data_IF_463050126066
#
_entry.id   IF_463050126066
#
_cell.length_a   1.000
_cell.length_b   1.000
_cell.length_c   1.000
_cell.angle_alpha   90.00
_cell.angle_beta   90.00
_cell.angle_gamma   90.00
#
_symmetry.space_group_name_H-M   'P 1'
#
loop_
_entity.id
_entity.type
_entity.pdbx_description
1 polymer ?
#
# COMPACT_ATOMS: atom_id res chain seq x y z
N UNK A 1 12.58 11.73 11.32
CA UNK A 1 12.44 11.13 10.43
C UNK A 1 11.37 11.72 9.34
N UNK A 2 12.19 11.72 8.27
CA UNK A 2 11.11 12.21 6.75
C UNK A 2 9.82 11.17 6.86
N UNK A 3 8.66 12.07 7.08
CA UNK A 3 7.32 11.50 6.60
C UNK A 3 7.25 11.30 5.26
N UNK A 4 6.81 9.92 4.78
CA UNK A 4 6.78 9.17 3.09
C UNK A 4 5.33 10.33 2.87
N UNK A 5 4.57 10.85 1.89
CA UNK A 5 3.81 11.29 1.46
C UNK A 5 2.94 10.58 0.69
N UNK A 6 3.86 9.93 -0.15
CA UNK A 6 3.46 9.84 -1.45
C UNK A 6 4.72 8.55 -2.08
N UNK A 7 4.77 7.61 -2.82
CA UNK A 7 5.24 6.87 -3.10
C UNK A 7 6.45 7.67 -4.55
N UNK A 8 7.69 7.04 -4.62
CA UNK A 8 8.61 7.78 -6.36
C UNK A 8 8.17 6.66 -7.08
N UNK A 9 8.25 7.66 -8.16
CA UNK A 9 8.13 6.73 -9.82
C UNK A 9 9.29 5.41 -9.83
N UNK A 10 10.17 5.44 -8.66
CA UNK A 10 11.08 4.01 -9.08
C UNK A 10 10.14 2.58 -8.12
N UNK A 11 9.46 3.21 -7.00
CA UNK A 11 8.48 1.78 -6.69
C UNK A 11 7.32 1.71 -7.68
N UNK A 12 6.71 2.24 -8.27
CA UNK A 12 5.26 1.74 -9.30
C UNK A 12 5.70 0.73 -10.26
N UNK A 13 7.42 0.60 -10.70
CA UNK A 13 7.89 -0.33 -11.50
C UNK A 13 8.52 -1.42 -11.13
N UNK A 14 8.42 -1.72 -9.80
CA UNK A 14 8.81 -3.03 -9.02
C UNK A 14 8.25 -4.16 -9.56
N UNK A 15 8.44 -4.67 -10.42
CA UNK A 15 7.47 -6.30 -11.36
C UNK A 15 7.71 -7.18 -9.84
N UNK A 16 8.75 -7.44 -9.26
CA UNK A 16 9.63 -8.57 -8.51
C UNK A 16 8.87 -8.03 -6.90
N UNK A 17 8.28 -7.52 -6.68
CA UNK A 17 8.18 -6.77 -5.20
C UNK A 17 7.13 -8.08 -4.61
N UNK A 18 7.38 -8.79 -3.68
CA UNK A 18 6.49 -10.00 -3.30
C UNK A 18 5.50 -9.18 -2.16
N UNK A 19 6.49 -8.56 -1.04
CA UNK A 19 5.85 -7.80 0.22
C UNK A 19 6.29 -6.52 0.09
N UNK A 20 5.40 -5.82 0.59
CA UNK A 20 5.46 -4.51 1.21
C UNK A 20 4.68 -4.40 2.44
N UNK A 21 5.94 -3.42 3.04
CA UNK A 21 6.01 -2.95 4.68
C UNK A 21 5.51 -1.31 4.66
N UNK A 22 4.52 -1.23 5.49
CA UNK A 22 4.26 0.77 5.40
C UNK A 22 4.24 0.72 7.24
N UNK A 23 5.36 1.47 7.77
CA UNK A 23 5.28 1.77 9.35
C UNK A 23 5.24 3.03 8.90
N UNK A 24 4.31 4.14 9.80
CA UNK A 24 5.00 4.94 10.75
C UNK A 24 4.66 6.07 9.55
N UNK A 25 3.54 6.32 8.27
CA UNK A 25 3.53 6.62 7.24
C UNK A 25 2.55 7.59 7.55
N UNK A 26 2.66 8.63 8.27
CA UNK A 26 1.15 9.10 8.89
C UNK A 26 0.72 10.17 7.37
N UNK A 27 1.49 10.02 6.83
CA UNK A 27 0.72 11.39 5.87
C UNK A 27 0.62 10.65 4.21
N UNK A 28 1.37 8.94 3.90
CA UNK A 28 0.74 8.34 3.13
C UNK A 28 -0.74 8.42 2.53
N UNK A 29 -1.20 8.81 1.58
CA UNK A 29 -2.47 9.03 0.78
C UNK A 29 -2.79 7.81 -0.33
N UNK A 30 -1.85 7.20 -0.59
CA UNK A 30 -1.49 6.57 -1.96
C UNK A 30 -1.40 5.40 -1.57
N UNK A 31 -1.86 4.00 -1.98
CA UNK A 31 -0.74 2.54 -2.50
C UNK A 31 0.04 3.07 -3.54
N UNK A 32 0.99 2.43 -3.89
CA UNK A 32 1.74 1.62 -5.30
C UNK A 32 0.66 1.73 -6.34
N UNK A 33 1.74 1.78 -7.61
CA UNK A 33 0.51 1.52 -9.04
C UNK A 33 -0.14 -0.32 -8.95
N UNK A 34 -1.31 -0.11 -9.39
CA UNK A 34 -2.26 -1.20 -9.99
C UNK A 34 -1.28 -2.19 -10.50
N UNK A 35 0.16 -2.46 -10.85
CA UNK A 35 1.22 -3.02 -11.78
C UNK A 35 2.12 -4.03 -10.27
N UNK A 36 2.49 -2.55 -9.54
CA UNK A 36 2.83 -3.14 -8.35
C UNK A 36 2.14 -3.79 -6.85
N UNK A 37 1.08 -3.78 -6.84
CA UNK A 37 0.11 -4.22 -6.25
C UNK A 37 -0.24 -6.22 -6.56
N UNK A 38 -0.16 -5.83 -8.20
CA UNK A 38 -0.85 -6.95 -8.72
C UNK A 38 0.27 -8.35 -8.58
N UNK A 39 1.43 -7.70 -8.31
CA UNK A 39 2.94 -9.17 -7.63
C UNK A 39 2.71 -9.00 -6.15
N UNK A 40 2.52 -8.16 -5.50
CA UNK A 40 2.50 -8.68 -4.30
C UNK A 40 1.46 -9.87 -3.53
N UNK A 41 2.04 -10.66 -2.61
CA UNK A 41 1.78 -11.66 -1.94
C UNK A 41 1.48 -11.00 -0.65
N UNK A 42 2.20 -10.01 0.07
CA UNK A 42 1.84 -9.38 0.62
C UNK A 42 1.78 -8.31 1.43
N UNK A 43 0.89 -7.37 1.93
CA UNK A 43 0.82 -5.96 2.07
C UNK A 43 0.80 -6.02 4.06
N UNK A 44 1.61 -5.20 4.50
CA UNK A 44 1.38 -4.49 5.96
C UNK A 44 1.60 -3.26 6.09
N UNK A 45 0.22 -2.88 6.46
CA UNK A 45 0.18 -1.53 6.93
C UNK A 45 0.12 -0.71 8.47
N UNK A 46 0.93 -0.11 9.06
CA UNK A 46 0.69 -0.26 10.58
C UNK A 46 1.03 1.52 10.33
N UNK A 47 0.27 2.21 11.56
CA UNK A 47 0.67 3.49 12.11
C UNK A 47 0.36 4.30 10.96
N UNK A 48 -0.93 4.28 10.02
CA UNK A 48 -0.67 4.83 8.63
C UNK A 48 -1.89 5.47 8.11
N UNK A 49 -2.86 5.99 9.63
CA UNK A 49 -3.98 6.23 9.62
C UNK A 49 -5.25 6.58 8.10
N UNK A 50 -4.50 7.13 7.08
CA UNK A 50 -5.16 7.77 5.74
C UNK A 50 -5.30 6.49 4.72
N UNK A 51 -3.91 5.93 5.78
CA UNK A 51 -4.10 4.25 4.43
C UNK A 51 -4.63 3.45 4.86
N UNK A 52 -4.97 3.09 6.03
CA UNK A 52 -5.45 2.84 6.75
C UNK A 52 -6.70 2.26 6.64
N UNK A 53 -7.35 4.10 6.69
CA UNK A 53 -8.78 4.17 6.28
C UNK A 53 -9.00 3.86 4.51
N UNK A 54 -8.13 4.25 3.75
CA UNK A 54 -8.14 4.26 2.50
C UNK A 54 -8.64 2.27 2.54
N UNK A 55 -7.65 1.71 2.89
CA UNK A 55 -7.84 0.13 2.41
C UNK A 55 -8.75 -0.61 3.62
N UNK A 56 -9.40 -0.12 4.31
CA UNK A 56 -10.25 -0.52 5.67
C UNK A 56 -11.40 -1.67 4.69
N UNK A 57 -10.96 -2.92 4.82
CA UNK A 57 -11.76 -4.23 4.14
C UNK A 57 -13.40 -3.54 4.44
N UNK A 58 -13.41 -4.37 3.23
CA UNK A 58 -15.06 -3.83 2.38
C UNK A 58 -15.62 -2.19 2.28
N UNK A 59 -15.03 -1.53 3.11
CA UNK A 59 -15.05 0.11 3.07
C UNK A 59 -14.40 1.11 2.26
N UNK A 60 -13.17 1.08 2.21
CA UNK A 60 -12.16 1.57 1.89
C UNK A 60 -12.27 1.47 0.34
N UNK A 61 -11.87 2.99 0.03
CA UNK A 61 -11.92 3.09 -1.41
C UNK A 61 -10.75 2.09 -2.29
N UNK A 62 -9.89 2.42 -1.60
CA UNK A 62 -8.48 1.11 -2.26
C UNK A 62 -8.81 -0.52 -1.76
N UNK A 63 -9.59 -0.57 -1.17
CA UNK A 63 -9.78 -1.82 -0.87
C UNK A 63 -9.65 -2.90 -1.95
N UNK A 64 -10.50 -2.68 -3.19
CA UNK A 64 -10.40 -3.21 -4.17
C UNK A 64 -9.59 -3.94 -5.22
N UNK A 65 -8.56 -2.98 -4.66
CA UNK A 65 -7.09 -2.98 -5.33
C UNK A 65 -6.31 -3.74 -4.62
N UNK A 66 -6.39 -4.33 -3.41
CA UNK A 66 -5.86 -4.93 -2.71
C UNK A 66 -6.10 -6.18 -2.24
N UNK A 67 -7.58 -6.29 -2.51
CA UNK A 67 -8.41 -7.38 -2.03
C UNK A 67 -8.10 -8.87 -2.74
N UNK A 68 -7.42 -8.83 -3.83
CA UNK A 68 -6.74 -10.36 -4.54
C UNK A 68 -5.30 -10.22 -3.75
N UNK A 69 -4.82 -9.35 -2.81
CA UNK A 69 -3.31 -9.48 -1.94
C UNK A 69 -3.70 -11.01 -0.99
N UNK A 70 -3.10 -12.01 -0.97
CA UNK A 70 -3.62 -13.04 0.14
C UNK A 70 -3.19 -12.51 0.91
N UNK A 71 -2.05 -12.08 1.87
CA UNK A 71 -1.92 -11.21 3.16
C UNK A 71 -2.07 -10.30 3.27
N UNK A 72 -2.59 -10.10 3.97
CA UNK A 72 -3.28 -8.22 4.60
C UNK A 72 -3.30 -8.27 6.20
#
# INVERSE_FOLDING_TARGET
MPNLSSFSKGIHNLTSLNALHIDKCPNLRSLPDERTLATLSSLIISNCPLLEQRCLKDKGVDWQKIADIPYI
#
